data_IF_067509041793
#
_entry.id   IF_067509041793
#
_cell.length_a   1.000
_cell.length_b   1.000
_cell.length_c   1.000
_cell.angle_alpha   90.00
_cell.angle_beta   90.00
_cell.angle_gamma   90.00
#
_symmetry.space_group_name_H-M   'P 1'
#
loop_
_entity.id
_entity.type
_entity.pdbx_description
1 polymer ?
#
# COMPACT_ATOMS: atom_id res chain seq x y z
N UNK A 1 21.90 -3.51 9.01
CA UNK A 1 20.50 -2.20 9.79
C UNK A 1 20.22 -2.38 10.61
N UNK A 2 19.30 -1.60 11.11
CA UNK A 2 18.87 -1.48 12.82
C UNK A 2 17.14 -1.33 12.29
N UNK A 3 16.06 -1.27 13.25
CA UNK A 3 15.15 -1.16 13.22
C UNK A 3 14.53 -0.21 14.17
N UNK A 4 13.82 1.07 13.86
CA UNK A 4 13.05 1.79 15.45
C UNK A 4 11.64 1.17 14.94
N UNK A 5 10.92 0.88 15.72
CA UNK A 5 9.94 0.50 15.59
C UNK A 5 8.69 1.45 16.46
N UNK A 6 7.42 1.15 16.15
CA UNK A 6 6.04 2.26 17.21
C UNK A 6 6.60 2.96 17.94
N UNK A 7 7.41 2.11 19.24
CA UNK A 7 6.99 2.53 20.40
C UNK A 7 8.71 3.24 20.45
N UNK A 8 9.67 3.72 19.55
CA UNK A 8 10.30 4.15 20.31
C UNK A 8 10.97 5.86 19.54
N UNK A 9 11.67 6.13 19.84
CA UNK A 9 12.73 7.27 18.76
C UNK A 9 13.13 7.47 17.93
N UNK A 10 13.59 7.87 17.28
CA UNK A 10 14.52 7.94 16.07
C UNK A 10 15.47 9.20 16.03
N UNK A 11 16.34 9.69 16.65
CA UNK A 11 17.02 11.38 16.57
C UNK A 11 17.98 11.40 15.54
N UNK A 12 17.83 12.31 14.35
CA UNK A 12 18.84 12.19 13.18
C UNK A 12 19.21 13.75 12.69
N UNK A 13 20.28 13.81 12.44
CA UNK A 13 20.39 15.64 11.65
C UNK A 13 19.72 16.35 12.55
N UNK A 14 19.14 16.70 14.14
CA UNK A 14 18.00 17.83 14.60
C UNK A 14 17.05 17.37 14.45
N UNK A 15 16.18 16.31 13.48
CA UNK A 15 14.86 15.90 13.95
C UNK A 15 14.93 14.75 14.61
N UNK A 16 13.50 14.80 15.25
CA UNK A 16 13.19 13.96 16.16
C UNK A 16 11.86 13.34 15.75
N UNK A 17 11.95 11.73 15.04
CA UNK A 17 11.00 11.29 14.72
C UNK A 17 9.96 10.17 16.08
N UNK A 18 9.03 10.83 16.09
CA UNK A 18 8.51 9.65 16.94
C UNK A 18 7.92 8.51 15.64
N UNK A 19 7.20 7.57 16.62
CA UNK A 19 6.83 6.58 16.09
C UNK A 19 7.58 5.98 14.91
N UNK A 20 8.67 6.05 14.58
CA UNK A 20 9.75 6.02 13.51
C UNK A 20 9.10 4.74 12.42
N UNK A 21 9.05 3.79 12.57
CA UNK A 21 8.73 2.32 11.91
C UNK A 21 9.71 2.59 10.79
N UNK A 22 11.15 2.89 10.84
CA UNK A 22 11.50 2.64 9.79
C UNK A 22 13.00 1.75 9.89
N UNK A 23 14.39 1.28 8.89
CA UNK A 23 15.33 0.81 9.67
C UNK A 23 16.14 1.95 8.67
N UNK A 24 17.85 1.73 10.13
CA UNK A 24 18.48 3.15 9.98
C UNK A 24 19.99 1.96 9.67
N UNK A 25 21.00 2.49 8.60
CA UNK A 25 21.88 1.77 8.63
C UNK A 25 23.26 2.60 8.50
N UNK A 26 24.38 2.89 9.21
CA UNK A 26 25.40 3.82 9.02
C UNK A 26 26.21 3.28 8.23
N UNK A 27 25.81 3.78 6.72
CA UNK A 27 26.68 3.13 5.66
C UNK A 27 27.36 1.41 5.29
N UNK A 28 26.24 0.61 6.00
CA UNK A 28 26.10 -0.76 6.08
C UNK A 28 25.12 -1.62 5.34
N UNK A 29 24.41 -0.76 4.21
CA UNK A 29 23.67 -1.30 3.63
C UNK A 29 23.99 -2.82 3.14
N UNK A 30 22.61 -3.54 3.18
CA UNK A 30 22.59 -5.23 3.12
C UNK A 30 22.95 -5.72 1.57
N UNK A 31 22.45 -4.01 0.70
CA UNK A 31 23.35 -4.29 -1.19
C UNK A 31 23.40 -2.73 -1.13
N UNK A 32 23.68 -2.51 -2.34
CA UNK A 32 23.82 -0.89 -3.09
C UNK A 32 22.91 -0.46 -3.79
N UNK A 33 21.93 0.40 -2.92
CA UNK A 33 20.53 1.16 -3.37
C UNK A 33 19.43 0.19 -2.65
N UNK A 34 19.85 0.21 -1.44
CA UNK A 34 18.83 -0.41 -0.58
C UNK A 34 17.95 0.35 -0.14
N UNK A 35 16.72 0.36 -1.01
CA UNK A 35 15.42 1.30 -0.81
C UNK A 35 14.76 1.62 0.61
N UNK A 36 14.83 0.24 2.14
CA UNK A 36 14.38 0.30 2.95
C UNK A 36 14.67 1.13 3.84
N UNK A 37 16.16 1.75 3.88
CA UNK A 37 16.73 1.89 5.26
C UNK A 37 17.17 3.70 4.85
N UNK A 38 17.33 4.37 5.83
CA UNK A 38 18.15 5.74 6.01
C UNK A 38 19.04 5.45 6.28
N UNK A 39 20.45 6.37 5.69
CA UNK A 39 21.44 5.93 6.33
C UNK A 39 21.96 7.76 6.98
N UNK A 40 22.25 7.77 8.03
CA UNK A 40 22.58 8.63 9.46
C UNK A 40 23.46 9.45 8.97
N UNK A 41 24.71 8.80 7.88
CA UNK A 41 26.07 9.29 8.10
C UNK A 41 25.93 10.57 7.26
N UNK A 42 24.89 10.46 6.38
CA UNK A 42 25.15 11.24 4.52
C UNK A 42 25.15 12.51 5.03
N UNK A 43 24.90 13.39 4.14
CA UNK A 43 25.00 15.01 4.99
C UNK A 43 23.56 15.13 4.51
N UNK A 44 22.84 15.82 5.09
CA UNK A 44 21.35 16.36 5.10
C UNK A 44 21.75 18.02 5.56
N UNK A 45 21.09 18.62 4.66
CA UNK A 45 20.55 19.90 4.14
C UNK A 45 19.48 20.26 4.64
N UNK A 46 19.04 21.93 4.85
CA UNK A 46 17.64 22.56 5.03
C UNK A 46 16.97 21.70 3.76
N UNK A 47 15.65 21.38 4.28
CA UNK A 47 14.42 20.62 4.01
C UNK A 47 14.16 21.46 2.27
N UNK A 48 14.43 20.47 1.48
CA UNK A 48 13.99 21.34 0.01
C UNK A 48 12.61 21.67 -0.13
N UNK A 49 12.04 22.33 -0.99
CA UNK A 49 10.95 22.56 -1.10
C UNK A 49 10.72 22.74 -3.19
N UNK A 50 9.40 22.79 -3.23
CA UNK A 50 9.17 22.99 -4.93
C UNK A 50 9.64 21.75 -5.79
N UNK A 51 10.31 22.43 -7.11
CA UNK A 51 10.75 21.63 -7.72
C UNK A 51 12.41 20.83 -7.27
N UNK A 52 13.20 21.73 -6.73
CA UNK A 52 14.05 20.49 -5.81
C UNK A 52 13.55 19.62 -4.80
N UNK A 53 12.38 19.67 -4.58
CA UNK A 53 12.14 18.83 -3.16
C UNK A 53 11.83 17.01 -4.65
N UNK A 54 11.43 17.51 -5.62
CA UNK A 54 11.03 16.82 -6.33
C UNK A 54 12.00 15.37 -6.24
N UNK A 55 11.23 13.89 -6.49
CA UNK A 55 11.93 12.82 -6.67
C UNK A 55 12.13 12.04 -7.94
N UNK A 56 12.94 11.17 -8.37
CA UNK A 56 13.08 10.81 -9.43
C UNK A 56 12.21 9.63 -9.22
N UNK A 57 12.60 8.11 -10.09
CA UNK A 57 11.84 6.84 -10.25
C UNK A 57 12.57 6.07 -9.72
N UNK A 58 12.41 5.33 -8.50
CA UNK A 58 12.92 4.08 -7.80
C UNK A 58 14.14 5.30 -6.64
N UNK A 59 13.48 5.98 -6.43
CA UNK A 59 14.08 6.81 -4.80
C UNK A 59 14.96 6.04 -3.42
N UNK A 60 16.12 5.94 -3.63
CA UNK A 60 16.49 4.93 -1.99
C UNK A 60 16.85 6.65 -1.62
N UNK A 61 17.23 6.53 -0.22
CA UNK A 61 17.61 7.49 0.77
C UNK A 61 19.16 8.21 0.44
N UNK A 62 19.51 7.14 0.06
CA UNK A 62 21.25 7.14 -0.51
C UNK A 62 21.57 8.11 -1.46
N UNK A 63 20.88 8.37 -2.80
CA UNK A 63 20.54 9.13 -4.28
C UNK A 63 20.09 10.06 -3.48
N UNK A 64 18.99 10.77 -2.19
CA UNK A 64 18.76 11.92 -2.17
C UNK A 64 19.89 12.92 -2.34
N UNK A 65 19.45 13.86 -3.06
CA UNK A 65 20.59 15.13 -2.59
C UNK A 65 20.11 15.90 -0.75
N UNK A 66 21.27 15.97 -0.29
CA UNK A 66 21.48 16.66 1.06
C UNK A 66 19.67 17.31 1.49
N UNK A 67 18.83 18.26 0.35
CA UNK A 67 18.12 18.98 0.67
C UNK A 67 16.74 17.83 0.34
N UNK A 68 16.65 16.95 -0.23
CA UNK A 68 15.89 16.05 -0.22
C UNK A 68 15.76 15.29 0.74
N UNK A 69 16.88 15.07 1.03
CA UNK A 69 16.87 14.06 2.56
C UNK A 69 16.65 14.97 3.57
N UNK A 70 16.91 16.18 4.05
CA UNK A 70 16.27 17.15 4.84
C UNK A 70 14.85 17.26 4.59
N UNK A 71 14.24 17.27 3.37
CA UNK A 71 13.08 17.37 3.00
C UNK A 71 12.14 15.58 3.46
N UNK A 72 12.34 14.65 3.23
CA UNK A 72 12.27 13.57 3.63
C UNK A 72 12.70 13.20 5.82
N UNK A 73 13.56 13.81 5.98
CA UNK A 73 13.52 13.48 7.64
C UNK A 73 12.00 14.75 8.56
N UNK A 74 12.40 15.85 8.04
CA UNK A 74 11.02 16.65 8.01
C UNK A 74 10.00 16.31 8.16
N UNK A 75 9.47 15.56 6.92
CA UNK A 75 8.03 14.54 7.28
C UNK A 75 8.02 13.60 7.80
N UNK A 76 9.20 12.51 8.14
CA UNK A 76 9.06 11.92 8.84
C UNK A 76 8.98 12.58 10.23
N UNK A 77 9.40 13.32 10.76
CA UNK A 77 9.68 14.22 11.99
C UNK A 77 7.65 15.02 12.28
N UNK A 78 7.08 15.05 11.28
CA UNK A 78 5.72 15.67 11.08
C UNK A 78 4.48 14.83 11.31
N UNK A 79 5.03 13.27 11.37
CA UNK A 79 4.32 12.29 11.38
C UNK A 79 3.92 11.31 10.29
N UNK A 80 4.54 12.14 9.00
CA UNK A 80 4.39 11.94 7.92
C UNK A 80 2.87 11.89 7.14
N UNK A 81 2.53 12.97 7.70
CA UNK A 81 1.27 13.25 7.14
C UNK A 81 1.79 15.48 6.64
N UNK A 82 0.78 15.66 5.34
CA UNK A 82 1.30 16.77 4.93
C UNK A 82 -0.54 17.63 5.03
N UNK A 83 -0.55 18.83 5.03
CA UNK A 83 -1.60 19.50 5.54
C UNK A 83 -2.32 19.24 3.96
N UNK A 84 -1.56 19.49 2.85
CA UNK A 84 -2.15 19.37 1.36
C UNK A 84 -1.14 17.86 0.97
N UNK A 85 -1.63 16.84 0.90
CA UNK A 85 -1.22 15.82 0.65
C UNK A 85 -0.98 15.59 -0.86
N UNK A 86 -1.69 16.63 -1.92
CA UNK A 86 -1.43 16.63 -3.05
C UNK A 86 -0.15 17.35 -3.75
N UNK A 87 0.31 18.20 -2.93
CA UNK A 87 2.11 18.50 -2.90
C UNK A 87 2.92 17.69 -2.56
N UNK A 88 2.72 16.70 -1.82
CA UNK A 88 3.95 15.64 -1.61
C UNK A 88 4.35 14.91 -3.37
N UNK A 89 5.32 14.86 -3.07
CA UNK A 89 6.21 14.25 -4.03
C UNK A 89 5.85 12.60 -3.41
N UNK A 90 4.80 11.52 -3.98
CA UNK A 90 4.94 10.46 -3.52
C UNK A 90 6.41 9.85 -3.14
N UNK A 91 7.44 9.94 -4.04
CA UNK A 91 8.44 9.46 -3.92
C UNK A 91 8.61 9.46 -1.85
N UNK A 92 8.33 10.21 -1.64
CA UNK A 92 8.92 10.36 -0.04
C UNK A 92 7.86 8.83 0.75
N UNK A 93 7.14 9.22 0.11
CA UNK A 93 5.83 7.92 0.72
C UNK A 93 6.25 6.75 0.85
N UNK A 94 6.72 6.12 -0.97
CA UNK A 94 7.06 5.10 -0.98
C UNK A 94 8.35 4.80 -0.29
N UNK A 95 9.34 5.54 -0.20
CA UNK A 95 10.29 5.57 0.44
C UNK A 95 10.44 5.02 1.87
N UNK A 96 9.22 5.51 2.38
CA UNK A 96 9.10 5.06 3.90
C UNK A 96 8.41 3.43 3.54
N UNK A 97 7.45 3.56 2.92
CA UNK A 97 6.42 1.90 2.54
C UNK A 97 7.64 0.92 2.35
N UNK A 98 8.73 1.26 1.89
CA UNK A 98 9.82 0.20 1.39
C UNK A 98 10.47 -0.53 2.91
N UNK A 99 10.46 0.36 3.70
CA UNK A 99 11.18 -0.13 5.44
C UNK A 99 10.23 -0.88 5.62
N UNK A 100 8.54 -0.56 5.73
CA UNK A 100 7.15 -1.49 6.03
C UNK A 100 6.88 -2.61 5.42
N UNK A 101 7.14 -2.67 4.28
CA UNK A 101 6.81 -3.61 3.27
C UNK A 101 8.15 -4.58 3.54
N UNK A 102 9.44 -4.51 3.67
CA UNK A 102 10.30 -5.19 4.54
C UNK A 102 10.27 -5.75 5.94
N UNK A 103 9.43 -5.05 6.79
CA UNK A 103 9.24 -4.88 7.86
C UNK A 103 8.45 -6.30 7.84
N UNK A 104 7.11 -5.85 7.39
CA UNK A 104 6.41 -7.53 7.16
C UNK A 104 6.76 -8.44 6.35
N UNK A 105 6.91 -8.20 5.21
CA UNK A 105 7.42 -9.09 4.56
C UNK A 105 8.46 -10.76 5.07
N UNK A 106 9.76 -9.55 4.93
CA UNK A 106 10.80 -10.61 5.68
C UNK A 106 10.99 -11.32 7.31
N UNK A 107 10.63 -10.02 7.45
CA UNK A 107 10.49 -10.30 8.90
C UNK A 107 9.20 -10.78 10.21
N UNK A 108 7.98 -10.44 8.92
CA UNK A 108 7.01 -11.36 9.43
C UNK A 108 6.41 -10.50 10.84
N UNK A 109 6.63 -9.35 11.24
CA UNK A 109 6.65 -8.27 12.53
C UNK A 109 4.88 -8.71 12.62
N UNK A 110 4.28 -8.77 13.57
CA UNK A 110 2.60 -9.44 13.66
C UNK A 110 2.04 -7.86 14.04
N UNK A 111 3.05 -7.16 14.64
CA UNK A 111 2.55 -5.50 15.02
C UNK A 111 1.90 -5.15 13.94
N UNK A 112 0.22 -5.02 14.69
CA UNK A 112 -0.89 -4.20 13.94
C UNK A 112 -0.79 -2.82 13.23
N UNK A 113 0.20 -1.94 14.24
CA UNK A 113 0.50 -0.68 14.42
C UNK A 113 1.01 -0.44 12.93
N UNK A 114 1.82 -1.18 11.89
CA UNK A 114 2.39 -1.23 10.75
C UNK A 114 1.26 -1.24 9.78
N UNK A 115 0.55 -2.64 10.00
CA UNK A 115 -0.71 -2.40 8.89
C UNK A 115 -1.43 -1.22 8.31
N UNK A 116 -1.42 -0.78 10.08
CA UNK A 116 -2.80 0.95 9.91
C UNK A 116 -1.75 2.09 9.92
N UNK A 117 -0.57 1.74 10.17
CA UNK A 117 0.21 3.02 9.12
C UNK A 117 0.07 3.16 7.63
N UNK A 118 0.28 1.84 6.87
CA UNK A 118 -0.17 1.74 5.66
C UNK A 118 -1.74 2.19 5.16
N UNK A 119 -2.61 2.22 6.04
CA UNK A 119 -4.11 2.00 5.75
C UNK A 119 -3.83 3.60 5.99
N UNK A 120 -3.59 4.12 6.77
CA UNK A 120 -3.38 5.82 7.31
C UNK A 120 -2.86 6.07 5.96
N UNK A 121 -1.74 6.13 5.53
CA UNK A 121 -1.07 6.64 4.51
C UNK A 121 -1.97 6.30 3.25
N UNK A 122 -2.41 5.08 2.99
CA UNK A 122 -3.58 5.14 1.50
C UNK A 122 -4.69 6.50 2.09
N UNK A 123 -5.60 6.32 3.04
CA UNK A 123 -6.41 7.09 3.63
C UNK A 123 -5.85 8.89 3.27
N UNK A 124 -4.70 9.15 3.69
CA UNK A 124 -4.28 10.16 3.79
C UNK A 124 -3.97 10.76 2.37
N UNK A 125 -3.18 10.01 1.64
CA UNK A 125 -2.98 10.30 0.21
C UNK A 125 -3.42 10.08 -1.36
N UNK A 126 -3.95 8.88 -0.89
CA UNK A 126 -5.16 8.30 -1.82
C UNK A 126 -5.72 9.04 -2.73
N UNK A 127 -6.78 9.65 -2.15
CA UNK A 127 -7.48 10.49 -2.38
C UNK A 127 -7.51 12.19 -3.33
N UNK A 128 -6.14 12.32 -3.20
CA UNK A 128 -5.31 13.54 -3.35
C UNK A 128 -4.50 13.02 -4.87
N UNK A 129 -4.01 11.85 -5.25
CA UNK A 129 -3.21 11.23 -6.48
C UNK A 129 -3.92 10.96 -7.29
N UNK A 130 -3.58 10.64 -8.47
CA UNK A 130 -4.53 9.64 -9.64
C UNK A 130 -2.75 8.45 -9.80
N UNK A 131 -2.44 8.53 -8.89
CA UNK A 131 -0.93 7.37 -8.89
C UNK A 131 -1.77 5.89 -8.53
N UNK A 132 -1.91 5.23 -9.84
CA UNK A 132 -2.19 3.66 -9.66
C UNK A 132 -1.46 2.75 -8.61
N UNK A 133 0.18 3.24 -8.75
CA UNK A 133 0.99 2.28 -8.24
C UNK A 133 0.80 2.62 -6.24
N UNK A 134 0.42 4.06 -5.68
CA UNK A 134 0.38 3.98 -4.59
C UNK A 134 -1.15 3.05 -4.19
N UNK A 135 -1.77 2.90 -4.52
CA UNK A 135 -3.25 2.48 -4.41
C UNK A 135 -3.03 0.96 -4.70
N UNK A 136 -2.21 -0.06 -6.07
CA UNK A 136 -2.20 -1.19 -6.28
C UNK A 136 -0.99 -1.50 -5.03
N UNK A 137 0.11 -0.83 -4.90
CA UNK A 137 1.17 -1.93 -3.77
C UNK A 137 0.65 -1.78 -2.51
N UNK A 138 -0.01 -0.41 -2.20
CA UNK A 138 -0.45 -0.80 -0.56
C UNK A 138 -1.42 -1.68 -0.48
N UNK A 139 -2.64 -1.83 -1.17
CA UNK A 139 -3.44 -2.73 -1.36
C UNK A 139 -3.09 -3.90 -1.48
N UNK A 140 -2.38 -4.20 -2.23
CA UNK A 140 -1.71 -5.79 -1.90
C UNK A 140 -0.82 -6.16 -1.08
N UNK A 141 -0.36 -5.44 -0.66
CA UNK A 141 0.36 -5.40 0.76
C UNK A 141 -0.29 -5.71 1.77
N UNK A 142 -1.62 -5.44 1.91
CA UNK A 142 -2.43 -5.31 2.98
C UNK A 142 -2.74 -6.11 2.88
N UNK A 143 -3.55 -6.80 1.36
CA UNK A 143 -4.42 -7.92 1.51
C UNK A 143 -3.31 -9.34 2.02
N UNK A 144 -1.83 -9.24 1.22
CA UNK A 144 -1.61 -10.17 1.27
C UNK A 144 -1.09 -10.55 2.70
N UNK A 145 -0.44 -9.32 3.35
CA UNK A 145 0.07 -9.46 5.24
C UNK A 145 -0.76 -9.99 5.79
N UNK A 146 -2.16 -9.86 5.85
CA UNK A 146 -3.69 -9.93 6.82
C UNK A 146 -3.28 -11.58 5.92
N UNK A 147 -4.02 -12.01 4.66
CA UNK A 147 -3.77 -13.52 4.23
C UNK A 147 -3.12 -14.27 5.10
N UNK A 148 -1.45 -13.67 5.00
CA UNK A 148 -0.60 -14.45 5.73
C UNK A 148 -1.23 -14.70 7.97
N UNK A 149 -2.15 -13.63 8.34
CA UNK A 149 -2.20 -13.72 9.48
C UNK A 149 -3.21 -14.87 10.11
N UNK A 150 -3.98 -15.35 8.59
CA UNK A 150 -4.72 -16.30 8.40
C UNK A 150 -5.88 -15.88 7.72
N UNK A 151 -6.89 -16.84 7.75
CA UNK A 151 -8.03 -16.55 6.91
C UNK A 151 -9.62 -16.14 7.58
N UNK A 152 -9.25 -16.44 8.45
CA UNK A 152 -10.45 -15.26 9.55
C UNK A 152 -10.60 -13.80 9.22
N UNK A 153 -8.67 -13.58 10.06
CA UNK A 153 -8.01 -12.47 10.46
C UNK A 153 -8.56 -11.52 8.34
N UNK A 154 -8.19 -12.28 7.66
CA UNK A 154 -8.52 -11.86 6.30
C UNK A 154 -9.46 -11.17 5.94
N UNK A 155 -10.73 -12.57 6.32
CA UNK A 155 -12.11 -12.22 5.93
C UNK A 155 -12.93 -10.91 6.54
N UNK A 156 -12.13 -10.82 8.17
CA UNK A 156 -12.36 -9.47 8.78
C UNK A 156 -12.12 -7.98 7.86
N UNK A 157 -11.07 -7.80 7.12
CA UNK A 157 -10.26 -6.70 7.07
C UNK A 157 -11.16 -6.68 5.23
N UNK A 158 -11.15 -8.10 4.58
CA UNK A 158 -11.41 -8.14 3.29
C UNK A 158 -12.55 -6.93 2.54
N UNK A 159 -13.76 -6.44 3.11
CA UNK A 159 -14.88 -5.80 3.00
C UNK A 159 -14.38 -4.20 2.55
N UNK A 160 -13.23 -3.91 3.36
CA UNK A 160 -13.11 -2.25 3.12
C UNK A 160 -11.49 -2.15 2.05
N UNK A 161 -10.86 -3.63 2.13
CA UNK A 161 -9.97 -3.52 1.25
C UNK A 161 -10.54 -3.71 -0.73
N UNK A 162 -11.75 -4.95 -0.60
CA UNK A 162 -12.42 -4.63 -1.67
C UNK A 162 -12.81 -3.60 -2.46
N UNK A 163 -13.69 -2.61 -1.30
CA UNK A 163 -14.07 -1.51 -1.94
C UNK A 163 -12.98 -0.61 -1.77
N UNK A 164 -11.46 -0.78 -1.20
CA UNK A 164 -11.00 0.48 -1.15
C UNK A 164 -9.89 -0.27 -2.80
N UNK A 165 -10.26 -0.98 -3.67
CA UNK A 165 -9.53 -1.26 -4.98
C UNK A 165 -10.72 -1.30 -5.83
N UNK A 166 -11.98 -0.44 -5.33
CA UNK A 166 -12.88 0.14 -6.41
C UNK A 166 -13.34 -1.48 -7.67
N UNK A 167 -14.31 -0.62 -8.89
CA UNK A 167 -13.98 -1.49 -9.76
C UNK A 167 -13.14 -2.58 -10.14
N UNK A 168 -11.65 -2.54 -9.71
CA UNK A 168 -10.58 -3.42 -10.84
C UNK A 168 -9.85 -3.94 -8.96
N UNK A 169 -10.59 -5.52 -9.07
CA UNK A 169 -9.91 -6.80 -8.54
C UNK A 169 -9.14 -6.96 -9.20
N UNK A 170 -7.91 -7.33 -9.52
CA UNK A 170 -7.05 -8.44 -10.13
C UNK A 170 -5.47 -8.35 -9.85
N UNK A 171 -4.88 -8.96 -10.68
CA UNK A 171 -3.75 -9.32 -9.88
C UNK A 171 -3.68 -10.33 -8.85
N UNK A 172 -2.81 -10.38 -8.13
CA UNK A 172 -2.88 -11.49 -6.75
C UNK A 172 -3.71 -10.68 -6.01
N UNK A 173 -4.30 -10.47 -5.70
CA UNK A 173 -4.84 -10.03 -4.89
C UNK A 173 -6.50 -10.33 -4.85
N UNK A 174 -7.38 -11.12 -6.35
CA UNK A 174 -8.18 -12.19 -6.21
C UNK A 174 -7.77 -13.36 -6.57
N UNK A 175 -6.46 -13.90 -6.34
CA UNK A 175 -6.01 -15.21 -6.19
C UNK A 175 -6.14 -15.25 -4.28
N UNK A 176 -5.96 -14.17 -3.39
CA UNK A 176 -6.08 -14.42 -2.35
C UNK A 176 -8.03 -14.12 -1.87
N UNK A 177 -8.42 -13.26 -2.58
CA UNK A 177 -10.05 -13.48 -2.68
C UNK A 177 -10.30 -15.15 -2.11
N UNK A 178 -9.58 -15.42 -3.86
CA UNK A 178 -10.46 -16.95 -3.91
C UNK A 178 -9.75 -18.11 -3.08
N UNK A 179 -8.82 -17.73 -2.91
CA UNK A 179 -7.93 -19.02 -1.57
C UNK A 179 -8.58 -18.87 -0.41
N UNK A 180 -9.11 -17.61 -0.06
CA UNK A 180 -9.60 -17.42 1.46
C UNK A 180 -10.88 -17.95 1.22
N UNK A 181 -11.67 -18.07 0.29
CA UNK A 181 -13.49 -18.36 0.01
C UNK A 181 -13.04 -19.64 0.38
N UNK A 182 -11.93 -20.34 -0.56
CA UNK A 182 -11.85 -21.81 -0.54
C UNK A 182 -11.96 -22.13 0.64
N UNK A 183 -10.42 -21.72 1.33
CA UNK A 183 -9.88 -22.53 2.91
C UNK A 183 -11.34 -22.21 3.91
N UNK A 184 -12.38 -21.10 3.58
CA UNK A 184 -13.02 -20.93 4.62
C UNK A 184 -14.45 -22.09 4.19
N UNK A 185 -14.51 -22.87 2.82
CA UNK A 185 -15.80 -23.49 2.34
C UNK A 185 -16.73 -22.78 1.97
N UNK A 186 -17.11 -20.80 2.03
CA UNK A 186 -17.39 -19.93 1.78
C UNK A 186 -18.11 -20.05 0.19
N UNK A 187 -18.91 -19.45 -0.02
CA UNK A 187 -19.40 -19.81 -1.52
C UNK A 187 -19.06 -18.31 -2.22
N UNK A 188 -19.21 -18.16 -3.44
CA UNK A 188 -18.27 -16.98 -4.08
C UNK A 188 -19.01 -15.72 -4.36
N UNK A 189 -19.18 -14.73 -3.56
CA UNK A 189 -20.32 -13.75 -3.87
C UNK A 189 -20.39 -12.91 -4.69
N UNK A 190 -21.89 -12.70 -5.51
CA UNK A 190 -21.86 -12.54 -6.88
C UNK A 190 -21.21 -11.11 -7.27
N UNK A 191 -20.82 -10.10 -6.53
CA UNK A 191 -19.68 -8.92 -6.41
C UNK A 191 -18.10 -9.68 -6.50
N UNK A 192 -18.06 -10.24 -5.92
CA UNK A 192 -16.38 -11.07 -6.58
C UNK A 192 -16.63 -11.74 -8.12
N UNK A 193 -17.83 -13.07 -8.46
CA UNK A 193 -17.52 -13.05 -9.44
C UNK A 193 -17.85 -12.00 -10.54
N UNK A 194 -18.37 -11.06 -10.39
CA UNK A 194 -18.30 -9.62 -11.29
C UNK A 194 -17.24 -9.24 -11.84
N UNK A 195 -15.99 -8.92 -10.55
CA UNK A 195 -15.17 -8.70 -10.71
C UNK A 195 -14.09 -9.68 -11.79
N UNK A 196 -14.18 -10.98 -11.64
CA UNK A 196 -13.64 -11.82 -12.04
C UNK A 196 -14.01 -12.31 -14.11
N UNK A 197 -15.12 -12.05 -13.98
CA UNK A 197 -15.95 -12.55 -15.19
C UNK A 197 -15.31 -12.29 -16.50
N UNK A 198 -15.26 -11.24 -16.46
CA UNK A 198 -14.27 -10.18 -17.78
C UNK A 198 -13.05 -11.08 -18.51
N UNK A 199 -12.30 -11.84 -17.20
CA UNK A 199 -11.32 -12.01 -17.15
C UNK A 199 -11.26 -13.42 -17.53
N UNK A 200 -12.38 -14.18 -17.76
CA UNK A 200 -12.96 -16.07 -18.39
C UNK A 200 -12.54 -15.66 -19.69
N UNK A 201 -11.80 -16.86 -19.97
CA UNK A 201 -11.93 -16.65 -21.91
C UNK A 201 -13.29 -16.66 -22.63
N UNK A 202 -14.19 -17.62 -21.91
CA UNK A 202 -15.47 -17.32 -22.07
C UNK A 202 -16.41 -15.82 -22.49
N UNK A 203 -15.67 -15.29 -21.67
CA UNK A 203 -16.72 -13.94 -21.77
C UNK A 203 -16.90 -12.91 -22.92
N UNK A 204 -17.69 -12.67 -22.58
CA UNK A 204 -17.93 -11.90 -24.46
C UNK A 204 -17.27 -10.59 -23.66
N UNK A 205 -16.49 -9.78 -24.23
CA UNK A 205 -15.96 -8.02 -23.81
C UNK A 205 -16.30 -6.92 -24.95
N UNK A 206 -17.54 -6.38 -23.99
CA UNK A 206 -18.06 -5.57 -25.04
C UNK A 206 -17.91 -3.94 -24.51
N UNK A 207 -18.20 -2.73 -25.58
CA UNK A 207 -18.14 -1.78 -24.78
C UNK A 207 -19.03 -1.21 -24.38
N UNK A 208 -20.49 -2.11 -24.74
CA UNK A 208 -21.71 -1.73 -24.30
C UNK A 208 -21.72 -1.83 -22.92
N UNK A 209 -21.37 -3.19 -21.84
CA UNK A 209 -20.83 -3.53 -20.77
C UNK A 209 -20.64 -2.11 -19.57
N UNK A 210 -19.71 -1.92 -20.36
CA UNK A 210 -18.61 -0.39 -19.87
C UNK A 210 -19.69 0.94 -19.81
N UNK A 211 -20.04 1.06 -21.11
CA UNK A 211 -21.36 2.26 -21.21
C UNK A 211 -22.50 2.38 -20.72
N UNK A 212 -22.90 0.54 -20.02
CA UNK A 212 -24.64 0.76 -19.21
C UNK A 212 -23.72 0.07 -18.40
N UNK A 213 -22.60 0.25 -17.18
CA UNK A 213 -22.10 -0.62 -16.66
C UNK A 213 -23.50 -0.85 -15.23
N UNK A 214 -23.93 0.16 -14.83
CA UNK A 214 -24.79 0.31 -14.00
C UNK A 214 -26.05 -0.90 -13.99
N UNK A 215 -26.18 -0.92 -15.36
CA UNK A 215 -27.64 -1.60 -15.61
C UNK A 215 -26.90 -3.36 -15.60
N UNK A 216 -26.04 -3.45 -16.44
CA UNK A 216 -25.07 -4.82 -16.54
C UNK A 216 -24.51 -4.86 -15.13
N UNK A 217 -24.39 -4.27 -14.03
CA UNK A 217 -24.38 -4.80 -12.77
C UNK A 217 -25.26 -5.50 -11.70
N UNK A 218 -26.56 -4.52 -11.70
CA UNK A 218 -27.90 -5.03 -11.44
C UNK A 218 -28.29 -6.30 -11.94
N UNK A 219 -28.32 -6.39 -13.09
CA UNK A 219 -28.39 -7.64 -14.23
C UNK A 219 -27.47 -9.08 -13.88
N UNK A 220 -26.54 -8.51 -13.46
CA UNK A 220 -25.37 -9.54 -13.05
C UNK A 220 -25.92 -10.28 -11.68
N UNK A 221 -26.46 -9.29 -10.97
CA UNK A 221 -26.67 -9.69 -9.51
C UNK A 221 -27.80 -10.81 -9.83
N UNK A 222 -29.03 -10.74 -10.48
CA UNK A 222 -30.25 -10.93 -10.47
C UNK A 222 -29.85 -12.25 -10.91
N UNK A 223 -28.94 -12.54 -12.28
CA UNK A 223 -28.54 -13.44 -13.25
C UNK A 223 -27.89 -14.41 -11.81
N UNK A 224 -26.67 -13.83 -11.25
CA UNK A 224 -26.03 -14.63 -10.25
C UNK A 224 -26.67 -15.42 -9.33
N UNK A 225 -27.39 -15.08 -8.89
CA UNK A 225 -28.74 -15.26 -7.31
C UNK A 225 -29.51 -16.33 -8.16
N UNK A 226 -29.83 -16.17 -9.14
CA UNK A 226 -31.05 -17.29 -9.98
C UNK A 226 -30.41 -18.55 -10.59
N UNK A 227 -28.53 -18.30 -10.71
CA UNK A 227 -28.36 -19.41 -11.37
C UNK A 227 -27.67 -20.16 -10.27
N UNK A 228 -27.31 -19.41 -8.55
CA UNK A 228 -26.66 -19.80 -7.68
C UNK A 228 -27.74 -19.69 -6.64
N UNK A 229 -29.05 -19.89 -5.92
CA UNK A 229 -30.11 -19.62 -5.05
C UNK A 229 -29.69 -20.13 -4.02
N UNK A 230 -29.33 -19.43 -2.96
CA UNK A 230 -28.77 -19.96 -1.13
C UNK A 230 -27.71 -20.47 -1.04
N UNK A 231 -27.05 -19.65 -1.35
CA UNK A 231 -25.30 -19.94 -1.56
C UNK A 231 -24.96 -18.65 -0.72
#
# INVERSE_FOLDING_TARGET
MKWFGPSEKFKVHGYSIERPMLYSSNGRLPWPGEPSAIDPSLPVARPARGEAARLGYYCNFDYLTPGQRGAYLEWLAQGRRDADPAERDLGYVFLFFYGLERRILLVRDPDSRLRQEIVELLEHYGPSTRSRSLRTYFLELLHFSSYLEGTEVYREVWPKWLTAHGAKLDGEVVKLVLANLFEREEPMHWTVAWHLAPRLEKSRKSVVVTRSGEKFWKLFEQRFEEAFPGE
#
